data_IF_044624525484
#
_entry.id   IF_044624525484
#
_cell.length_a   1.000
_cell.length_b   1.000
_cell.length_c   1.000
_cell.angle_alpha   90.00
_cell.angle_beta   90.00
_cell.angle_gamma   90.00
#
_symmetry.space_group_name_H-M   'P 1'
#
loop_
_entity.id
_entity.type
_entity.pdbx_description
1 polymer ?
#
# COMPACT_ATOMS: atom_id res chain seq x y z
N UNK A 1 -18.05 11.21 13.50
CA UNK A 1 -16.94 11.02 14.07
C UNK A 1 -17.33 9.69 14.16
N UNK A 2 -18.03 8.85 13.98
CA UNK A 2 -18.47 7.12 13.62
C UNK A 2 -17.82 6.64 12.68
N UNK A 3 -17.61 7.44 11.31
CA UNK A 3 -17.11 6.80 10.11
C UNK A 3 -16.07 6.75 9.80
N UNK A 4 -14.92 7.92 10.53
CA UNK A 4 -14.02 7.74 10.21
C UNK A 4 -13.04 6.94 11.34
N UNK A 5 -13.29 6.12 12.28
CA UNK A 5 -13.37 5.30 13.73
C UNK A 5 -13.38 3.53 12.61
N UNK A 6 -14.44 3.64 11.93
CA UNK A 6 -14.70 2.53 11.26
C UNK A 6 -13.72 2.22 10.14
N UNK A 7 -13.85 3.79 9.35
CA UNK A 7 -12.46 3.62 8.46
C UNK A 7 -11.07 3.49 8.65
N UNK A 8 -10.57 3.91 9.55
CA UNK A 8 -9.27 3.10 10.09
C UNK A 8 -9.31 1.70 10.72
N UNK A 9 -10.16 1.40 11.29
CA UNK A 9 -10.35 -0.24 11.30
C UNK A 9 -10.33 -1.12 10.67
N UNK A 10 -10.99 -0.81 9.53
CA UNK A 10 -11.18 -1.15 8.25
C UNK A 10 -9.62 -1.06 7.26
N UNK A 11 -9.11 -0.32 7.49
CA UNK A 11 -7.82 -0.64 7.10
C UNK A 11 -6.33 -0.92 7.87
N UNK A 12 -7.03 -1.13 9.13
CA UNK A 12 -5.72 -2.01 9.58
C UNK A 12 -6.20 -3.67 9.63
N UNK A 13 -7.58 -3.86 9.16
CA UNK A 13 -7.64 -5.31 9.28
C UNK A 13 -7.46 -5.85 7.75
N UNK A 14 -7.28 -5.00 6.98
CA UNK A 14 -7.00 -4.94 5.45
C UNK A 14 -5.41 -4.82 5.47
N UNK A 15 -4.13 -4.01 6.34
CA UNK A 15 -3.42 -4.20 6.79
C UNK A 15 -2.56 -5.48 7.31
N UNK A 16 -3.41 -6.02 8.19
CA UNK A 16 -3.00 -7.32 9.00
C UNK A 16 -3.49 -8.63 8.02
N UNK A 17 -4.65 -8.44 7.28
CA UNK A 17 -4.51 -9.27 6.27
C UNK A 17 -3.63 -9.30 4.85
N UNK A 18 -2.94 -8.70 4.80
CA UNK A 18 -1.89 -8.37 3.63
C UNK A 18 -0.63 -9.38 4.32
N UNK A 19 -0.13 -8.47 5.57
CA UNK A 19 0.38 -9.39 6.50
C UNK A 19 0.32 -10.97 6.32
N UNK A 20 -0.97 -11.46 6.98
CA UNK A 20 -1.42 -12.65 7.22
C UNK A 20 -1.13 -13.44 5.42
N UNK A 21 -1.43 -13.37 4.62
CA UNK A 21 -1.35 -13.96 3.20
C UNK A 21 -0.25 -13.78 2.01
N UNK A 22 0.25 -12.42 2.35
CA UNK A 22 2.12 -12.53 1.65
C UNK A 22 3.31 -13.75 1.98
N UNK A 23 3.08 -14.23 0.68
CA UNK A 23 4.23 -14.98 0.78
C UNK A 23 5.96 -14.04 0.79
N UNK A 24 6.92 -15.19 0.95
CA UNK A 24 8.22 -14.22 1.25
C UNK A 24 8.25 -13.66 0.08
N UNK A 25 8.43 -13.90 -0.98
CA UNK A 25 8.71 -13.90 -2.56
C UNK A 25 7.56 -12.89 -3.19
N UNK A 26 6.58 -12.72 -2.27
CA UNK A 26 4.86 -12.36 -3.16
C UNK A 26 5.43 -10.75 -3.81
N UNK A 27 4.80 -10.71 -5.26
CA UNK A 27 4.79 -9.51 -6.19
C UNK A 27 3.26 -8.94 -5.39
N UNK A 28 3.29 -7.14 -4.79
CA UNK A 28 1.93 -7.08 -4.44
C UNK A 28 2.14 -5.63 -4.97
N UNK A 29 0.49 -5.68 -5.75
CA UNK A 29 0.37 -4.71 -6.96
C UNK A 29 -0.41 -3.49 -6.40
N UNK A 30 -0.42 -2.41 -5.71
CA UNK A 30 -0.89 -1.09 -5.33
C UNK A 30 -1.31 -0.36 -6.15
N UNK A 31 -2.66 0.34 -6.08
CA UNK A 31 -3.82 0.89 -6.89
C UNK A 31 -3.54 2.04 -6.16
N UNK A 32 -4.33 2.98 -6.66
CA UNK A 32 -4.49 4.45 -6.17
C UNK A 32 -5.85 4.64 -5.11
N UNK A 33 -6.02 5.50 -4.39
CA UNK A 33 -7.33 6.04 -3.48
C UNK A 33 -6.93 6.30 -2.07
N UNK A 34 -7.52 6.81 -1.78
CA UNK A 34 -7.57 6.96 0.00
C UNK A 34 -7.58 5.93 0.77
N UNK A 35 -8.45 5.10 0.45
CA UNK A 35 -8.45 3.52 1.20
C UNK A 35 -7.11 3.40 1.10
N UNK A 36 -6.56 2.82 -0.06
CA UNK A 36 -5.29 2.52 -0.05
C UNK A 36 -4.22 3.13 0.47
N UNK A 37 -4.40 4.25 0.34
CA UNK A 37 -3.58 5.02 1.39
C UNK A 37 -3.77 4.96 3.03
N UNK A 38 -4.79 5.02 3.47
CA UNK A 38 -5.76 4.00 4.68
C UNK A 38 -4.34 2.81 4.85
N UNK A 39 -4.48 2.09 4.40
CA UNK A 39 -3.99 0.87 4.22
C UNK A 39 -2.70 0.39 4.42
N UNK A 40 -2.06 1.50 3.40
CA UNK A 40 -0.15 1.51 4.14
C UNK A 40 -0.25 2.61 5.02
N UNK A 41 -0.80 3.01 5.48
CA UNK A 41 -0.77 4.10 7.02
C UNK A 41 -0.97 3.20 7.91
N UNK A 42 -1.77 2.37 7.89
CA UNK A 42 -2.01 1.11 8.94
C UNK A 42 -1.23 0.35 9.05
N UNK A 43 -0.79 -0.03 8.11
CA UNK A 43 0.37 -1.03 7.99
C UNK A 43 1.44 -0.98 8.85
N UNK A 44 1.65 -2.07 10.00
CA UNK A 44 2.82 -2.53 11.01
C UNK A 44 4.29 -3.51 10.19
N UNK A 45 4.67 -2.41 10.47
CA UNK A 45 6.37 -2.92 9.64
C UNK A 45 6.80 -3.94 10.25
N UNK A 46 7.40 -4.64 9.02
CA UNK A 46 7.54 -5.92 9.25
C UNK A 46 9.18 -6.25 8.26
N UNK A 47 9.85 -7.24 7.70
CA UNK A 47 10.93 -7.69 6.88
C UNK A 47 10.04 -8.73 6.09
N UNK A 48 10.52 -8.58 4.80
CA UNK A 48 10.14 -9.26 3.72
C UNK A 48 11.11 -8.79 2.63
N UNK A 49 12.31 -9.32 2.54
CA UNK A 49 13.01 -8.60 1.49
C UNK A 49 13.03 -9.64 0.04
N UNK A 50 12.24 -10.32 0.18
CA UNK A 50 12.03 -11.54 -1.51
C UNK A 50 10.51 -10.38 -2.13
N UNK A 51 9.89 -10.05 -1.21
CA UNK A 51 9.01 -9.58 -1.59
C UNK A 51 9.16 -8.07 -2.56
N UNK A 52 8.38 -8.04 -3.79
CA UNK A 52 8.32 -6.63 -4.16
C UNK A 52 7.26 -5.82 -4.52
N UNK A 53 6.73 -4.69 -4.02
CA UNK A 53 5.54 -3.90 -4.21
C UNK A 53 5.68 -3.25 -6.08
N UNK A 54 4.82 -3.79 -6.29
CA UNK A 54 4.54 -2.80 -8.05
C UNK A 54 3.44 -1.62 -8.16
N UNK A 55 3.64 -0.56 -8.96
CA UNK A 55 2.33 0.26 -9.12
C UNK A 55 1.42 -0.81 -9.71
N UNK A 56 0.40 -0.71 -9.70
CA UNK A 56 -0.70 -0.90 -10.62
C UNK A 56 -1.10 -0.29 -11.65
N UNK A 57 -1.37 -0.54 -12.96
CA UNK A 57 -1.78 0.26 -14.07
C UNK A 57 -3.01 0.04 -14.12
N UNK A 58 -3.38 1.64 -13.37
CA UNK A 58 -5.16 1.75 -13.12
C UNK A 58 -5.32 3.11 -12.91
N UNK A 59 -5.81 3.56 -13.71
CA UNK A 59 -6.56 4.95 -13.74
C UNK A 59 -5.98 6.39 -12.98
N UNK A 60 -5.05 7.31 -14.08
CA UNK A 60 -4.48 8.62 -13.65
C UNK A 60 -5.34 9.18 -13.46
N UNK A 61 -5.74 9.44 -11.63
CA UNK A 61 -6.70 10.62 -11.05
C UNK A 61 -6.08 11.85 -11.39
N UNK A 62 -6.32 12.36 -12.73
CA UNK A 62 -6.62 13.51 -13.14
C UNK A 62 -6.49 14.75 -11.36
N UNK A 63 -5.68 14.93 -11.11
CA UNK A 63 -5.46 16.36 -9.63
C UNK A 63 -5.69 15.90 -7.98
N UNK A 64 -5.20 15.01 -7.95
CA UNK A 64 -5.07 14.86 -6.44
C UNK A 64 -3.02 14.65 -5.92
N UNK A 65 -2.58 15.50 -5.86
CA UNK A 65 -1.04 15.17 -5.37
C UNK A 65 -0.81 14.80 -3.96
N UNK A 66 -1.85 14.12 -3.16
CA UNK A 66 -1.59 13.50 -1.67
C UNK A 66 -2.16 11.92 -2.19
N UNK A 67 -2.14 11.75 -3.23
CA UNK A 67 -2.42 10.34 -3.78
C UNK A 67 -1.59 10.19 -4.77
N UNK A 68 -0.27 10.30 -4.50
CA UNK A 68 1.03 10.01 -5.75
C UNK A 68 1.64 8.40 -5.64
N UNK A 69 0.70 7.66 -6.76
CA UNK A 69 1.14 6.80 -6.46
C UNK A 69 2.39 5.74 -6.51
N UNK A 70 3.58 6.68 -6.83
CA UNK A 70 5.14 6.11 -6.76
C UNK A 70 5.38 6.22 -5.12
N UNK A 71 4.89 7.30 -4.45
CA UNK A 71 5.05 7.54 -2.79
C UNK A 71 4.37 6.92 -2.29
N UNK A 72 3.20 6.08 -2.30
CA UNK A 72 2.78 5.05 -1.59
C UNK A 72 2.93 3.68 -1.97
N UNK A 73 3.44 3.62 -3.25
CA UNK A 73 4.56 2.36 -3.32
C UNK A 73 5.83 2.24 -2.62
N UNK A 74 6.31 3.24 -2.04
CA UNK A 74 7.61 3.42 -1.74
C UNK A 74 7.47 3.21 -0.04
N UNK A 75 6.64 3.96 0.39
CA UNK A 75 5.71 3.52 1.92
C UNK A 75 5.58 2.60 2.10
N UNK A 76 4.72 1.73 1.60
CA UNK A 76 4.39 -0.11 1.71
C UNK A 76 5.51 -0.59 1.42
N UNK A 77 6.25 -0.58 0.85
CA UNK A 77 7.46 -1.35 0.30
C UNK A 77 8.74 -0.97 1.90
N UNK A 78 9.00 -0.09 2.20
CA UNK A 78 9.44 0.66 3.46
C UNK A 78 8.70 -0.01 4.71
N UNK A 79 7.19 -0.14 4.90
CA UNK A 79 6.93 -1.10 5.80
C UNK A 79 6.95 -2.62 5.51
N UNK A 80 7.32 -3.22 4.38
CA UNK A 80 7.08 -4.29 4.14
C UNK A 80 8.85 -4.73 4.63
N UNK A 81 9.79 -4.05 4.28
CA UNK A 81 11.22 -3.68 4.23
C UNK A 81 11.47 -4.20 3.01
N UNK A 82 11.00 -4.44 2.30
CA UNK A 82 11.32 -4.70 0.87
C UNK A 82 11.55 -3.50 -0.77
N UNK A 83 12.02 -3.99 -1.84
CA UNK A 83 11.62 -3.62 -2.56
C UNK A 83 11.04 -2.68 -3.22
N UNK A 84 10.73 -2.17 -4.15
CA UNK A 84 9.27 -1.22 -4.99
C UNK A 84 9.69 -1.16 -6.45
N UNK A 85 9.08 -0.92 -7.38
CA UNK A 85 9.22 -0.67 -8.72
C UNK A 85 7.97 0.39 -8.79
N UNK A 86 7.75 1.63 -9.52
CA UNK A 86 7.44 2.48 -10.14
C UNK A 86 7.50 2.06 -11.61
N UNK A 87 6.00 2.56 -12.45
CA UNK A 87 6.44 2.38 -14.10
C UNK A 87 7.13 4.09 -14.33
N UNK A 88 8.24 3.38 -15.31
CA UNK A 88 9.18 4.87 -15.93
C UNK A 88 7.79 5.62 -16.54
N UNK A 89 8.07 6.95 -16.60
CA UNK A 89 7.40 8.16 -17.22
C UNK A 89 7.51 7.95 -18.73
#
# INVERSE_FOLDING_TARGET
SNDNATADEVARMAADLVTTYMHPDSVIALSNGRGVASVVHAMTPIRRPGATVVQAIGGTAKGNLLLDSPELCRQLAERIGCAYRVMPA
#
